data_IF_975439463559
#
_entry.id   IF_975439463559
#
_cell.length_a   1.000
_cell.length_b   1.000
_cell.length_c   1.000
_cell.angle_alpha   90.00
_cell.angle_beta   90.00
_cell.angle_gamma   90.00
#
_symmetry.space_group_name_H-M   'P 1'
#
loop_
_entity.id
_entity.type
_entity.pdbx_description
1 polymer ?
#
# COMPACT_ATOMS: atom_id res chain seq x y z
N UNK A 1 23.89 -67.10 9.69
CA UNK A 1 24.99 -66.13 9.69
C UNK A 1 25.07 -65.59 8.20
N UNK A 2 24.77 -64.37 7.95
CA UNK A 2 25.01 -62.88 8.83
C UNK A 2 23.79 -62.06 8.25
N UNK A 3 22.79 -61.39 8.57
CA UNK A 3 21.83 -60.22 8.40
C UNK A 3 22.49 -58.94 7.19
N UNK A 4 21.51 -59.30 5.90
CA UNK A 4 21.58 -58.23 4.89
C UNK A 4 21.11 -56.96 5.61
N UNK A 5 22.06 -56.12 5.74
CA UNK A 5 22.05 -54.68 6.02
C UNK A 5 20.94 -53.75 4.83
N UNK A 6 20.15 -53.05 5.58
CA UNK A 6 20.04 -51.71 6.04
C UNK A 6 18.94 -50.91 4.97
N UNK A 7 17.73 -50.82 5.20
CA UNK A 7 16.59 -50.38 4.51
C UNK A 7 16.83 -48.44 4.57
N UNK A 8 16.88 -48.46 3.05
CA UNK A 8 16.79 -47.01 2.22
C UNK A 8 15.93 -46.51 2.62
N UNK A 9 16.14 -45.12 3.95
CA UNK A 9 14.42 -44.38 4.04
C UNK A 9 15.24 -43.21 3.66
N UNK A 10 14.68 -42.87 2.73
CA UNK A 10 14.41 -41.43 1.94
C UNK A 10 14.48 -40.51 2.47
N UNK A 11 15.40 -39.77 2.21
CA UNK A 11 15.48 -38.00 2.10
C UNK A 11 14.52 -37.64 1.75
N UNK A 12 13.56 -37.18 2.60
CA UNK A 12 12.34 -36.44 2.40
C UNK A 12 13.21 -34.44 2.48
N UNK A 13 13.39 -34.00 1.55
CA UNK A 13 13.82 -32.68 1.67
C UNK A 13 12.66 -31.62 1.87
N UNK A 14 12.89 -30.81 3.01
CA UNK A 14 12.08 -29.85 3.42
C UNK A 14 12.99 -28.99 2.89
N UNK A 15 11.94 -28.13 1.85
CA UNK A 15 11.75 -27.17 0.77
C UNK A 15 10.63 -26.08 1.80
N UNK A 16 11.62 -25.74 3.05
CA UNK A 16 10.86 -24.77 3.78
C UNK A 16 10.53 -23.46 2.53
N UNK A 17 10.10 -22.98 2.14
CA UNK A 17 10.09 -21.73 1.32
C UNK A 17 10.81 -20.33 2.03
N UNK A 18 11.87 -19.69 1.56
CA UNK A 18 12.19 -18.75 1.83
C UNK A 18 11.37 -17.42 1.19
N UNK A 19 10.19 -17.50 2.32
CA UNK A 19 9.31 -16.13 2.07
C UNK A 19 10.19 -15.03 2.89
N UNK A 20 10.84 -14.64 1.94
CA UNK A 20 11.70 -13.25 2.63
C UNK A 20 10.53 -12.08 2.55
N UNK A 21 10.78 -11.75 4.00
CA UNK A 21 9.94 -10.36 3.66
C UNK A 21 9.86 -9.36 2.77
N UNK A 22 8.84 -9.15 1.98
CA UNK A 22 9.14 -8.33 1.22
C UNK A 22 8.92 -6.78 2.00
N UNK A 23 8.95 -6.79 2.71
CA UNK A 23 8.63 -5.06 3.39
C UNK A 23 9.60 -4.37 3.61
N UNK A 24 10.89 -4.97 3.71
CA UNK A 24 12.11 -4.44 3.60
C UNK A 24 12.79 -3.41 2.44
N UNK A 25 12.28 -4.26 1.34
CA UNK A 25 12.38 -3.75 -0.48
C UNK A 25 11.52 -2.82 -0.61
N UNK A 26 10.52 -2.41 -0.44
CA UNK A 26 9.59 -1.09 -0.40
C UNK A 26 10.22 0.27 0.02
N UNK A 27 10.53 -0.12 1.82
CA UNK A 27 11.10 1.06 2.32
C UNK A 27 11.87 1.47 1.99
N UNK A 28 13.17 1.08 0.90
CA UNK A 28 14.15 1.70 0.25
C UNK A 28 13.46 2.84 -1.20
N UNK A 29 12.28 2.07 -1.46
CA UNK A 29 12.13 2.86 -2.85
C UNK A 29 10.90 4.11 -2.20
N UNK A 30 10.08 3.92 -1.25
CA UNK A 30 9.62 4.94 -0.69
C UNK A 30 10.18 5.77 0.45
N UNK A 31 11.70 5.56 0.97
CA UNK A 31 12.50 6.55 1.49
C UNK A 31 12.60 7.97 0.99
N UNK A 32 12.41 8.00 -0.25
CA UNK A 32 12.46 9.14 -0.94
C UNK A 32 11.41 10.30 -1.13
N UNK A 33 9.87 9.53 -0.56
CA UNK A 33 8.92 9.87 -0.92
C UNK A 33 8.32 10.47 0.74
N UNK A 34 7.19 11.64 0.36
CA UNK A 34 6.60 11.88 1.54
C UNK A 34 6.05 11.44 2.13
N UNK A 35 5.37 9.55 2.10
CA UNK A 35 4.55 9.45 2.21
C UNK A 35 5.99 8.26 3.17
N UNK A 36 7.18 8.11 2.54
CA UNK A 36 7.97 7.10 3.46
C UNK A 36 8.97 8.17 4.21
N UNK A 37 8.44 8.94 4.84
CA UNK A 37 9.09 10.08 5.86
C UNK A 37 7.97 10.26 7.31
N UNK A 38 6.60 9.40 6.91
CA UNK A 38 5.55 9.19 7.74
C UNK A 38 6.05 8.21 8.85
N UNK A 39 5.57 8.74 10.15
CA UNK A 39 5.77 7.69 11.03
C UNK A 39 4.11 6.69 11.11
N UNK A 40 4.55 5.76 11.72
CA UNK A 40 3.14 4.30 11.96
C UNK A 40 2.11 5.17 12.04
N UNK A 41 2.00 6.64 12.95
CA UNK A 41 0.92 7.05 13.41
C UNK A 41 0.22 7.96 12.26
N UNK A 42 0.95 9.02 11.78
CA UNK A 42 0.80 9.48 10.65
C UNK A 42 0.54 8.77 9.25
N UNK A 43 0.59 7.77 9.30
CA UNK A 43 0.32 6.74 8.11
C UNK A 43 -0.69 6.27 8.38
N UNK A 44 -0.99 5.44 9.39
CA UNK A 44 -2.27 4.87 9.83
C UNK A 44 -3.63 5.70 9.46
N UNK A 45 -3.10 7.41 9.94
CA UNK A 45 -4.35 8.26 10.04
C UNK A 45 -4.63 8.81 8.03
N UNK A 46 -3.48 8.71 7.34
CA UNK A 46 -3.27 9.20 6.10
C UNK A 46 -3.75 7.99 5.40
N UNK A 47 -3.45 6.61 5.92
CA UNK A 47 -4.08 5.62 5.15
C UNK A 47 -6.07 5.56 5.61
N UNK A 48 -6.39 5.47 6.64
CA UNK A 48 -7.71 5.76 6.80
C UNK A 48 -8.50 6.86 6.06
N UNK A 49 -7.85 8.08 5.51
CA UNK A 49 -8.50 9.37 5.16
C UNK A 49 -8.76 9.13 3.79
N UNK A 50 -7.56 8.15 3.02
CA UNK A 50 -7.18 7.45 1.81
C UNK A 50 -8.74 6.42 1.75
N UNK A 51 -8.37 5.73 2.52
CA UNK A 51 -9.32 4.52 2.39
C UNK A 51 -11.17 5.08 2.81
N UNK A 52 -11.66 5.90 3.05
CA UNK A 52 -12.69 6.79 3.42
C UNK A 52 -12.97 7.84 2.13
N UNK A 53 -12.16 8.43 1.59
CA UNK A 53 -12.10 8.90 0.07
C UNK A 53 -12.52 7.79 -0.80
N UNK A 54 -11.52 6.97 -0.92
CA UNK A 54 -12.31 5.95 -1.96
C UNK A 54 -13.53 5.54 -1.30
N UNK A 55 -13.77 5.60 -0.81
CA UNK A 55 -15.24 4.56 -0.55
C UNK A 55 -16.67 5.65 -0.31
N UNK A 56 -15.99 6.95 0.05
CA UNK A 56 -17.28 7.53 -0.07
C UNK A 56 -17.43 8.83 -0.48
N UNK A 57 -16.66 8.94 -0.81
CA UNK A 57 -16.56 10.72 -1.78
C UNK A 57 -16.89 10.28 -2.97
N UNK A 58 -17.71 11.48 -3.87
CA UNK A 58 -17.41 11.48 -5.53
C UNK A 58 -16.63 12.11 -6.12
N UNK A 59 -16.58 11.42 -7.17
CA UNK A 59 -15.27 11.86 -8.49
C UNK A 59 -15.73 12.76 -8.38
N UNK A 60 -14.52 14.53 -8.74
CA UNK A 60 -14.41 15.48 -8.91
C UNK A 60 -14.03 16.45 -7.62
N UNK A 61 -14.65 15.32 -6.52
CA UNK A 61 -14.63 16.57 -5.42
C UNK A 61 -13.25 15.60 -3.95
N UNK A 62 -12.57 17.12 -3.96
CA UNK A 62 -11.25 16.72 -2.84
C UNK A 62 -11.51 17.00 -1.45
N UNK A 63 -10.70 16.03 -0.73
CA UNK A 63 -10.78 15.79 0.59
C UNK A 63 -9.36 16.04 1.22
N UNK A 64 -9.42 17.14 1.53
CA UNK A 64 -8.50 17.67 2.91
C UNK A 64 -7.63 17.12 3.32
N UNK A 65 -6.33 16.70 3.67
CA UNK A 65 -6.44 16.28 5.26
C UNK A 65 -4.84 16.88 6.02
N UNK A 66 -4.67 16.87 7.17
CA UNK A 66 -3.40 17.01 8.29
C UNK A 66 -3.32 16.34 9.18
N UNK A 67 -1.53 16.26 8.88
CA UNK A 67 -0.64 15.36 9.57
C UNK A 67 0.19 16.08 10.29
N UNK A 68 -0.35 16.50 11.50
CA UNK A 68 0.64 17.30 12.46
C UNK A 68 2.08 16.95 12.61
N UNK A 69 2.94 17.66 13.02
CA UNK A 69 4.17 17.20 13.12
C UNK A 69 4.40 16.10 14.56
N UNK A 70 5.25 15.56 14.22
CA UNK A 70 5.66 13.99 15.94
C UNK A 70 6.74 14.12 15.94
N UNK A 71 7.11 13.21 17.02
CA UNK A 71 8.37 12.64 17.03
C UNK A 71 8.73 11.63 16.10
N UNK A 72 9.95 12.60 14.78
CA UNK A 72 10.28 12.00 13.82
C UNK A 72 9.35 11.77 12.66
N UNK A 73 8.40 12.47 12.64
CA UNK A 73 7.63 12.83 11.45
C UNK A 73 7.15 14.39 11.40
N UNK A 74 7.64 14.83 10.11
CA UNK A 74 7.30 15.98 10.07
C UNK A 74 6.05 16.37 9.31
N UNK A 75 5.36 17.45 9.58
CA UNK A 75 4.32 18.17 9.47
C UNK A 75 3.50 17.83 8.08
N UNK A 76 2.80 17.20 7.52
CA UNK A 76 2.03 17.01 6.60
C UNK A 76 1.04 17.22 5.98
N UNK A 77 0.26 18.09 5.17
CA UNK A 77 -1.10 17.92 4.90
C UNK A 77 -0.73 17.87 2.78
N UNK A 78 -2.27 17.88 2.67
CA UNK A 78 -2.69 17.54 1.37
C UNK A 78 -4.17 17.48 0.87
N UNK A 79 -4.43 16.80 -0.05
CA UNK A 79 -5.25 16.56 -0.89
C UNK A 79 -5.74 15.04 -1.78
N UNK A 80 -6.68 14.31 -1.17
CA UNK A 80 -7.36 13.14 -2.29
C UNK A 80 -8.72 13.64 -2.87
N UNK A 81 -8.27 13.58 -4.75
CA UNK A 81 -9.28 13.72 -4.92
C UNK A 81 -9.28 12.51 -6.11
N UNK A 82 -10.92 11.52 -5.83
CA UNK A 82 -10.94 10.91 -6.64
C UNK A 82 -11.60 11.22 -7.70
N UNK A 83 -10.84 10.85 -9.23
CA UNK A 83 -10.67 11.58 -10.45
C UNK A 83 -12.11 10.86 -11.69
N UNK A 84 -12.39 9.53 -11.25
CA UNK A 84 -12.90 8.33 -12.28
C UNK A 84 -13.02 6.99 -11.78
N UNK A 85 -14.36 6.33 -11.74
CA UNK A 85 -14.63 5.01 -10.92
C UNK A 85 -15.52 4.51 -12.08
N UNK A 86 -14.78 3.27 -12.55
CA UNK A 86 -15.05 1.88 -13.37
C UNK A 86 -14.90 0.80 -12.45
N UNK A 87 -15.48 -0.23 -13.65
CA UNK A 87 -15.94 -1.51 -12.91
C UNK A 87 -14.46 -2.26 -13.62
N UNK A 88 -13.76 -3.09 -12.87
CA UNK A 88 -12.65 -3.72 -13.83
C UNK A 88 -12.51 -5.25 -12.78
N UNK A 89 -12.47 -6.32 -13.69
CA UNK A 89 -12.54 -7.61 -13.40
C UNK A 89 -14.07 -7.94 -12.25
N UNK A 90 -14.85 -7.09 -12.48
CA UNK A 90 -16.26 -7.12 -11.18
C UNK A 90 -15.73 -6.09 -9.79
N UNK A 91 -14.53 -5.59 -9.84
CA UNK A 91 -14.15 -4.58 -8.81
C UNK A 91 -14.48 -3.29 -9.13
N UNK A 92 -15.17 -2.72 -8.16
CA UNK A 92 -15.38 -1.20 -8.01
C UNK A 92 -13.57 -0.72 -7.81
N UNK A 93 -13.18 0.17 -8.74
CA UNK A 93 -11.82 0.91 -8.82
C UNK A 93 -12.31 2.43 -9.02
N UNK A 94 -11.15 2.97 -8.59
CA UNK A 94 -11.69 4.17 -8.65
C UNK A 94 -9.57 4.75 -8.86
N UNK A 95 -9.59 5.86 -9.67
CA UNK A 95 -8.38 6.66 -10.12
C UNK A 95 -8.09 7.75 -9.62
N UNK A 96 -7.48 7.84 -8.46
CA UNK A 96 -7.36 8.87 -7.57
C UNK A 96 -6.35 9.91 -7.63
N UNK A 97 -6.11 10.97 -7.63
CA UNK A 97 -5.48 12.06 -7.25
C UNK A 97 -4.61 12.39 -5.65
N UNK A 98 -3.42 12.06 -5.62
CA UNK A 98 -3.09 12.39 -4.06
C UNK A 98 -2.02 13.39 -4.43
N UNK A 99 -2.40 14.57 -4.04
CA UNK A 99 -1.47 15.73 -3.85
C UNK A 99 -1.24 15.93 -2.14
N UNK A 100 0.60 15.79 -1.90
CA UNK A 100 1.01 16.37 -0.54
C UNK A 100 1.80 16.85 -0.87
N UNK A 101 1.79 18.00 0.59
CA UNK A 101 3.00 18.68 1.18
C UNK A 101 3.72 18.58 2.14
N UNK A 102 4.66 18.81 2.46
CA UNK A 102 5.89 19.26 3.46
C UNK A 102 6.52 20.20 3.35
N UNK A 103 7.08 20.79 4.38
CA UNK A 103 8.43 21.96 4.33
C UNK A 103 9.17 21.64 3.25
N UNK A 104 9.32 22.71 1.90
CA UNK A 104 10.26 21.67 1.25
C UNK A 104 10.06 20.93 0.10
N UNK A 105 9.04 20.59 0.21
CA UNK A 105 8.82 19.26 -0.78
C UNK A 105 7.41 19.39 -1.00
N UNK A 106 6.92 19.03 -1.97
CA UNK A 106 5.41 18.63 -3.18
C UNK A 106 5.73 17.46 -3.63
N UNK A 107 4.59 16.69 -3.97
CA UNK A 107 4.33 15.43 -4.40
C UNK A 107 3.18 15.20 -4.68
N UNK A 108 2.99 15.08 -6.80
CA UNK A 108 1.48 15.04 -6.68
C UNK A 108 1.66 13.26 -7.52
N UNK A 109 0.60 12.49 -7.23
CA UNK A 109 0.69 11.28 -7.48
C UNK A 109 -0.87 10.98 -8.05
N UNK A 110 -0.52 9.66 -9.11
CA UNK A 110 -2.33 9.65 -9.59
C UNK A 110 -2.19 7.73 -9.67
N UNK A 111 -3.26 6.84 -9.21
CA UNK A 111 -3.24 5.37 -9.46
C UNK A 111 -4.38 5.26 -9.39
N UNK A 112 -4.93 3.72 -10.25
CA UNK A 112 -6.10 3.60 -10.09
C UNK A 112 -6.06 2.46 -8.69
N UNK A 113 -6.97 2.13 -7.88
CA UNK A 113 -7.09 1.76 -6.70
C UNK A 113 -8.52 0.80 -6.90
N UNK A 114 -8.22 -0.47 -6.74
CA UNK A 114 -9.40 -1.77 -6.69
C UNK A 114 -10.23 -1.93 -5.08
N UNK A 115 -11.43 -1.92 -5.05
CA UNK A 115 -12.01 -2.40 -4.00
C UNK A 115 -12.06 -3.86 -3.90
N UNK A 116 -11.00 -4.67 -2.71
CA UNK A 116 -11.52 -5.75 -2.51
C UNK A 116 -12.66 -6.62 -1.95
N UNK A 117 -12.43 -7.48 -1.68
CA UNK A 117 -13.76 -8.16 -1.42
C UNK A 117 -13.82 -7.97 0.43
N UNK A 118 -13.05 -7.67 0.59
CA UNK A 118 -12.83 -7.35 2.51
C UNK A 118 -12.93 -5.75 2.71
N UNK A 119 -13.35 -4.75 1.67
CA UNK A 119 -13.40 -3.61 1.67
C UNK A 119 -12.08 -2.96 1.68
N UNK A 120 -11.12 -3.24 1.68
CA UNK A 120 -10.10 -2.74 1.36
C UNK A 120 -9.54 -2.52 -0.35
N UNK A 121 -8.70 -1.21 -0.10
CA UNK A 121 -8.19 -1.08 -1.46
C UNK A 121 -6.92 -1.30 -1.57
N UNK A 122 -6.35 -1.69 -3.22
CA UNK A 122 -5.40 -2.05 -3.59
C UNK A 122 -4.92 -1.46 -5.00
N UNK A 123 -3.84 -0.99 -5.06
CA UNK A 123 -3.05 -0.64 -6.02
C UNK A 123 -3.44 -1.71 -7.46
N UNK A 124 -4.41 -1.59 -8.44
CA UNK A 124 -4.31 -2.35 -9.78
C UNK A 124 -3.63 -1.01 -10.89
N UNK A 125 -2.70 -1.44 -11.65
CA UNK A 125 -2.52 -0.87 -13.10
C UNK A 125 -3.87 -1.45 -14.37
N UNK A 126 -4.25 -0.31 -14.54
CA UNK A 126 -5.26 -0.01 -15.29
C UNK A 126 -5.09 0.99 -16.31
N UNK A 127 -5.06 0.35 -17.35
CA UNK A 127 -5.01 1.28 -18.25
C UNK A 127 -6.39 2.39 -18.45
N UNK A 128 -5.79 3.57 -18.95
CA UNK A 128 -7.02 4.94 -18.84
C UNK A 128 -7.90 4.73 -19.77
#
# INVERSE_FOLDING_TARGET
>A
MSSICMKRLGCATVLAALAWPAFAYFDHFLNGTIIGTLNKEQFAALKQTFNSTLSDTEDGRSVPFSLPATAGGKATEGTFTPLKTKTDKGDRCRKIRSDLRQTGKSERWTGWYCQQKEGDWQKRLIKD
#
